data_IF_484695646918
#
_entry.id   IF_484695646918
#
_cell.length_a   1.000
_cell.length_b   1.000
_cell.length_c   1.000
_cell.angle_alpha   90.00
_cell.angle_beta   90.00
_cell.angle_gamma   90.00
#
_symmetry.space_group_name_H-M   'P 1'
#
loop_
_entity.id
_entity.type
_entity.pdbx_description
1 polymer ?
#
# COMPACT_ATOMS: atom_id res chain seq x y z
N UNK A 1 -4.69 -16.84 0.94
CA UNK A 1 -4.02 -15.81 -0.32
C UNK A 1 -3.84 -14.78 0.16
N UNK A 2 -2.49 -14.31 -1.22
CA UNK A 2 -1.44 -13.03 -1.16
C UNK A 2 -2.31 -11.95 -1.69
N UNK A 3 -2.10 -10.98 -1.00
CA UNK A 3 -3.49 -9.89 -1.75
C UNK A 3 -2.25 -8.33 -1.85
N UNK A 4 -2.20 -8.23 -3.43
CA UNK A 4 -1.61 -6.80 -2.76
C UNK A 4 -3.18 -5.53 -3.04
N UNK A 5 -3.19 -4.55 -2.56
CA UNK A 5 -4.28 -4.00 -2.40
C UNK A 5 -4.14 -2.19 -2.87
N UNK A 6 -4.56 -1.50 -3.58
CA UNK A 6 -5.00 -0.28 -4.33
C UNK A 6 -6.24 0.43 -3.89
N UNK A 7 -6.70 1.43 -3.38
CA UNK A 7 -7.42 2.52 -3.82
C UNK A 7 -7.09 3.68 -4.72
N UNK A 8 -8.25 3.39 -5.96
CA UNK A 8 -7.85 4.60 -6.85
C UNK A 8 -9.86 5.17 -7.20
N UNK A 9 -9.99 6.31 -7.10
CA UNK A 9 -11.56 7.19 -7.26
C UNK A 9 -11.21 8.85 -7.57
N UNK A 10 -12.50 8.87 -8.35
CA UNK A 10 -12.63 10.54 -8.93
C UNK A 10 -11.73 10.25 -10.24
N UNK A 11 -11.53 11.31 -10.68
CA UNK A 11 -11.21 11.77 -12.05
C UNK A 11 -10.18 12.41 -12.20
N UNK A 12 -8.87 12.05 -11.08
CA UNK A 12 -7.44 12.29 -11.18
C UNK A 12 -6.75 11.20 -12.03
N UNK A 13 -6.51 11.47 -13.41
CA UNK A 13 -5.79 10.31 -14.68
C UNK A 13 -4.67 9.81 -14.04
N UNK A 14 -3.78 10.42 -13.18
CA UNK A 14 -2.31 9.96 -12.78
C UNK A 14 -2.58 8.38 -11.78
N UNK A 15 -3.99 8.63 -11.14
CA UNK A 15 -4.03 7.61 -10.24
C UNK A 15 -4.37 5.66 -10.73
N UNK A 16 -5.54 6.72 -11.83
CA UNK A 16 -5.75 5.49 -13.09
C UNK A 16 -4.69 5.15 -13.98
N UNK A 17 -4.12 5.99 -14.36
CA UNK A 17 -2.49 5.37 -14.80
C UNK A 17 -1.77 4.60 -14.19
N UNK A 18 -1.87 4.81 -12.77
CA UNK A 18 -1.04 4.39 -12.00
C UNK A 18 -1.51 3.05 -11.31
N UNK A 19 -2.49 2.58 -11.34
CA UNK A 19 -3.00 1.66 -11.06
C UNK A 19 -3.07 0.58 -12.42
N UNK A 20 -3.35 1.31 -13.71
CA UNK A 20 -2.61 0.58 -15.03
C UNK A 20 -1.58 -0.22 -15.16
N UNK A 21 -0.41 1.24 -15.09
CA UNK A 21 0.67 0.19 -14.89
C UNK A 21 1.32 -1.11 -14.08
N UNK A 22 1.05 -0.56 -12.45
CA UNK A 22 0.94 -1.69 -11.51
C UNK A 22 0.16 -2.60 -12.13
N UNK A 23 -1.24 -3.03 -12.49
CA UNK A 23 -1.61 -4.22 -12.79
C UNK A 23 -1.04 -4.93 -14.05
N UNK A 24 0.19 -3.83 -15.14
CA UNK A 24 1.18 -5.18 -16.03
C UNK A 24 2.00 -5.66 -15.40
N UNK A 25 2.23 -5.04 -14.13
CA UNK A 25 3.50 -5.51 -13.62
C UNK A 25 3.54 -6.33 -12.59
N UNK A 26 2.52 -6.52 -11.64
CA UNK A 26 2.23 -6.99 -10.53
C UNK A 26 2.56 -8.40 -10.36
N UNK A 27 2.26 -9.06 -11.76
CA UNK A 27 2.85 -10.84 -11.49
C UNK A 27 4.26 -11.32 -11.67
N UNK A 28 5.21 -10.15 -12.58
CA UNK A 28 6.37 -10.18 -12.05
C UNK A 28 6.68 -9.94 -10.96
N UNK A 29 6.35 -8.67 -10.17
CA UNK A 29 7.10 -8.15 -9.30
C UNK A 29 6.66 -9.18 -7.65
N UNK A 30 5.94 -9.64 -8.17
CA UNK A 30 4.87 -10.23 -7.16
C UNK A 30 4.23 -11.81 -7.91
N UNK A 31 5.03 -12.62 -8.05
CA UNK A 31 4.71 -14.09 -8.26
C UNK A 31 3.50 -14.77 -7.58
N UNK A 32 2.35 -15.17 -8.07
CA UNK A 32 1.32 -15.45 -7.26
C UNK A 32 0.55 -14.95 -6.33
N UNK A 33 0.51 -13.69 -6.38
CA UNK A 33 -0.35 -12.56 -6.06
C UNK A 33 -1.30 -12.53 -6.20
N UNK A 34 -2.38 -11.47 -5.36
CA UNK A 34 -3.45 -11.06 -5.86
C UNK A 34 -3.26 -10.19 -6.41
N UNK A 35 -3.78 -8.57 -7.23
CA UNK A 35 -3.88 -7.55 -7.22
C UNK A 35 -5.41 -6.99 -7.13
N UNK A 36 -5.63 -6.39 -6.24
CA UNK A 36 -7.08 -5.98 -5.65
C UNK A 36 -7.17 -4.51 -5.92
N UNK A 37 -8.19 -4.31 -6.55
CA UNK A 37 -8.36 -2.32 -6.80
C UNK A 37 -9.82 -2.19 -6.09
N UNK A 38 -9.59 -1.14 -5.53
CA UNK A 38 -11.11 -0.72 -4.77
C UNK A 38 -10.86 0.56 -5.66
N UNK A 39 -12.92 0.81 -6.13
CA UNK A 39 -12.93 2.36 -6.42
C UNK A 39 -14.39 2.63 -6.92
N UNK A 40 -14.95 3.68 -6.96
CA UNK A 40 -16.48 4.06 -6.94
C UNK A 40 -17.12 4.05 -8.15
N UNK A 41 -16.20 4.05 -9.85
CA UNK A 41 -16.71 4.01 -10.95
C UNK A 41 -16.41 2.92 -11.79
N UNK A 42 -17.15 2.63 -12.83
CA UNK A 42 -16.40 1.79 -14.06
C UNK A 42 -15.87 2.82 -14.69
N UNK A 43 -15.12 2.97 -15.59
CA UNK A 43 -14.59 3.50 -16.81
C UNK A 43 -13.48 2.61 -17.70
N UNK A 44 -13.24 3.53 -18.64
CA UNK A 44 -11.98 2.59 -19.73
C UNK A 44 -10.47 1.70 -18.88
N UNK A 45 -10.57 2.65 -18.02
CA UNK A 45 -9.35 2.09 -17.25
C UNK A 45 -9.65 0.60 -16.60
N UNK A 46 -11.26 0.36 -15.47
CA UNK A 46 -11.43 -0.50 -15.11
C UNK A 46 -11.40 -2.08 -15.82
N UNK A 47 -11.90 -1.80 -17.08
CA UNK A 47 -12.08 -2.98 -18.12
C UNK A 47 -10.47 -3.67 -18.04
N UNK A 48 -9.70 -2.64 -18.63
CA UNK A 48 -7.95 -3.22 -18.72
C UNK A 48 -7.59 -3.72 -17.41
N UNK A 49 -7.68 -3.14 -16.50
CA UNK A 49 -7.43 -3.62 -14.76
C UNK A 49 -7.91 -5.15 -14.86
N UNK A 50 -9.33 -5.29 -15.40
CA UNK A 50 -9.43 -7.07 -15.42
C UNK A 50 -9.09 -7.34 -16.33
N UNK A 51 -9.03 -7.16 -17.66
CA UNK A 51 -8.26 -7.89 -18.48
C UNK A 51 -6.63 -7.77 -18.15
N UNK A 52 -5.69 -7.39 -17.35
CA UNK A 52 -4.77 -7.38 -16.81
C UNK A 52 -4.42 -8.58 -15.68
N UNK A 53 -6.04 -8.73 -15.55
CA UNK A 53 -5.89 -9.84 -14.26
C UNK A 53 -6.34 -8.88 -12.63
N UNK A 54 -6.21 -8.27 -12.79
CA UNK A 54 -6.79 -7.17 -11.31
C UNK A 54 -7.95 -7.65 -11.06
N UNK A 55 -8.59 -7.85 -9.42
CA UNK A 55 -9.93 -7.77 -8.99
C UNK A 55 -10.20 -6.09 -8.94
N UNK A 56 -11.79 -6.08 -9.64
CA UNK A 56 -12.01 -4.45 -9.49
C UNK A 56 -13.06 -4.56 -8.83
N UNK A 57 -13.27 -4.02 -7.14
CA UNK A 57 -13.99 -3.93 -6.33
C UNK A 57 -14.87 -2.66 -6.07
N UNK A 58 -15.90 -2.44 -6.98
CA UNK A 58 -16.62 -1.18 -7.01
C UNK A 58 -17.26 -0.83 -5.50
N UNK A 59 -16.76 0.63 -4.89
CA UNK A 59 -16.86 0.96 -3.80
C UNK A 59 -18.34 1.78 -4.15
N UNK A 60 -19.46 2.38 -2.82
CA UNK A 60 -19.95 3.03 -2.50
C UNK A 60 -19.58 4.50 -2.36
N UNK A 61 -18.66 5.31 -2.65
CA UNK A 61 -18.43 6.77 -2.43
C UNK A 61 -19.53 7.63 -2.01
N UNK A 62 -19.22 7.94 -0.69
CA UNK A 62 -19.86 9.02 0.39
C UNK A 62 -19.70 10.52 0.12
N UNK A 63 -18.49 10.44 -0.67
CA UNK A 63 -17.64 11.99 -1.18
C UNK A 63 -16.32 11.65 -0.35
N UNK A 64 -15.67 12.84 -0.50
CA UNK A 64 -13.99 13.50 0.17
C UNK A 64 -13.66 12.04 -0.17
N UNK A 65 -12.40 11.88 0.90
CA UNK A 65 -11.01 11.07 0.75
C UNK A 65 -11.18 9.81 0.98
N UNK A 66 -12.56 9.02 1.83
CA UNK A 66 -12.92 8.14 2.52
C UNK A 66 -12.62 6.68 1.09
N UNK A 67 -12.03 6.74 0.16
CA UNK A 67 -11.90 6.27 -1.00
C UNK A 67 -10.22 5.64 -0.27
N UNK A 68 -9.08 6.58 0.23
CA UNK A 68 -8.02 6.33 0.96
C UNK A 68 -8.24 4.84 1.72
N UNK A 69 -9.37 4.62 2.25
CA UNK A 69 -9.45 3.69 3.25
C UNK A 69 -9.71 1.98 2.87
N UNK A 70 -10.54 2.12 1.39
CA UNK A 70 -10.57 1.10 1.24
C UNK A 70 -9.83 -0.11 0.81
N UNK A 71 -8.51 0.49 0.51
CA UNK A 71 -7.03 -0.22 0.56
C UNK A 71 -7.08 -1.21 1.76
N UNK A 72 -7.22 -0.42 2.95
CA UNK A 72 -7.10 -1.59 4.13
C UNK A 72 -8.28 -2.41 4.45
N UNK A 73 -9.24 -2.06 3.97
CA UNK A 73 -10.23 -2.97 4.17
C UNK A 73 -10.17 -4.41 4.28
N UNK A 74 -9.55 -5.20 2.89
CA UNK A 74 -9.40 -6.18 2.88
C UNK A 74 -8.07 -7.17 4.36
N UNK A 75 -7.92 -6.22 5.46
CA UNK A 75 -7.25 -6.90 5.97
C UNK A 75 -8.42 -7.81 7.18
N UNK A 76 -9.48 -7.10 7.58
CA UNK A 76 -10.75 -8.14 7.60
C UNK A 76 -11.25 -9.14 7.04
N UNK A 77 -10.49 -9.53 5.58
CA UNK A 77 -10.93 -10.64 4.65
C UNK A 77 -10.37 -11.96 5.38
N UNK A 78 -10.97 -12.97 5.85
CA UNK A 78 -10.70 -14.02 6.46
C UNK A 78 -9.92 -15.16 5.22
N UNK A 79 -9.03 -16.53 5.43
CA UNK A 79 -8.49 -16.89 4.64
C UNK A 79 -7.10 -15.94 3.87
N UNK A 80 -6.65 -14.67 4.34
CA UNK A 80 -6.01 -14.34 3.68
C UNK A 80 -4.52 -14.54 4.52
N UNK A 81 -3.44 -15.15 3.73
CA UNK A 81 -2.46 -15.39 4.27
C UNK A 81 -1.18 -14.07 4.27
N UNK A 82 -0.82 -13.25 3.47
CA UNK A 82 -0.63 -12.00 3.53
C UNK A 82 -1.65 -10.43 3.15
N UNK A 83 -1.20 -9.84 2.89
CA UNK A 83 -2.32 -8.25 2.58
C UNK A 83 -0.45 -7.47 2.66
N UNK A 84 -0.22 -6.49 1.30
CA UNK A 84 0.33 -5.47 1.21
C UNK A 84 -0.48 -4.31 0.60
N UNK A 85 -0.28 -3.57 1.69
CA UNK A 85 -0.97 -2.10 0.80
C UNK A 85 -0.08 -1.07 0.18
N UNK A 86 -0.93 -0.74 -1.34
CA UNK A 86 -0.15 0.31 -1.67
C UNK A 86 -1.01 1.84 -2.12
N UNK A 87 -0.26 2.41 -2.75
CA UNK A 87 -0.46 3.63 -2.90
C UNK A 87 -0.72 3.31 -4.92
N UNK A 88 -1.66 3.66 -5.43
CA UNK A 88 -1.37 3.87 -7.00
C UNK A 88 -0.63 4.43 -7.67
N UNK A 89 -0.68 5.90 -7.25
CA UNK A 89 0.72 6.48 -7.86
C UNK A 89 2.02 6.50 -7.70
N UNK A 90 2.27 5.53 -7.20
CA UNK A 90 4.06 4.59 -6.96
C UNK A 90 4.00 3.76 -7.88
N UNK A 91 5.06 3.11 -8.14
CA UNK A 91 5.61 1.83 -9.12
C UNK A 91 5.55 0.18 -7.70
N UNK A 92 5.12 -0.87 -8.11
CA UNK A 92 5.78 -1.71 -7.46
C UNK A 92 7.14 -2.47 -8.34
N UNK A 93 8.06 -2.41 -7.55
CA UNK A 93 9.32 -2.51 -7.70
C UNK A 93 10.19 -3.56 -7.05
N UNK A 94 11.23 -4.35 -7.40
CA UNK A 94 12.19 -5.29 -7.00
C UNK A 94 12.40 -5.07 -5.23
N UNK A 95 12.85 -3.85 -4.90
CA UNK A 95 13.32 -3.43 -3.86
C UNK A 95 12.35 -4.05 -3.02
N UNK A 96 10.92 -3.80 -3.08
CA UNK A 96 9.83 -4.00 -2.14
C UNK A 96 9.80 -4.98 -2.10
N UNK A 97 9.80 -5.84 -3.33
CA UNK A 97 9.22 -7.27 -3.07
C UNK A 97 10.57 -8.22 -2.22
N UNK A 98 11.68 -7.70 -2.40
CA UNK A 98 12.86 -8.36 -1.84
C UNK A 98 12.66 -7.99 0.10
N UNK A 99 11.67 -6.87 0.17
CA UNK A 99 11.67 -6.34 1.80
C UNK A 99 10.40 -7.24 2.17
N UNK A 100 9.30 -7.12 1.15
CA UNK A 100 8.02 -8.16 1.34
C UNK A 100 8.34 -9.58 1.89
N UNK A 101 8.92 -10.10 0.84
CA UNK A 101 9.75 -11.76 1.47
C UNK A 101 10.40 -11.67 2.59
N UNK A 102 11.59 -10.85 2.69
CA UNK A 102 12.58 -10.89 4.35
C UNK A 102 11.48 -10.58 5.26
N UNK A 103 9.86 -10.10 5.20
CA UNK A 103 9.03 -10.05 5.96
C UNK A 103 8.24 -11.40 6.23
N UNK A 104 7.67 -11.83 5.19
CA UNK A 104 6.94 -12.90 5.24
C UNK A 104 7.85 -14.23 5.36
N UNK A 105 9.62 -13.84 5.39
CA UNK A 105 10.17 -15.31 6.02
C UNK A 105 10.55 -15.21 7.71
N UNK A 106 10.58 -13.64 8.27
CA UNK A 106 10.52 -13.18 9.42
C UNK A 106 9.44 -13.97 10.27
N UNK A 107 8.44 -14.58 9.83
CA UNK A 107 7.66 -14.75 10.54
C UNK A 107 6.81 -13.83 11.61
N UNK A 108 7.17 -12.44 11.06
CA UNK A 108 6.37 -11.28 11.93
C UNK A 108 4.57 -11.23 11.69
N UNK A 109 3.60 -10.77 12.19
CA UNK A 109 2.34 -10.59 11.82
C UNK A 109 2.30 -9.34 11.07
N UNK A 110 3.19 -8.50 10.97
CA UNK A 110 3.19 -6.64 10.13
C UNK A 110 4.46 -6.49 9.80
N UNK A 111 3.96 -5.43 8.90
CA UNK A 111 5.27 -5.17 8.04
C UNK A 111 5.43 -3.25 8.09
N UNK A 112 6.21 -2.31 7.99
CA UNK A 112 6.60 -1.29 7.93
C UNK A 112 7.60 -1.02 6.79
N UNK A 113 8.02 -0.03 5.78
CA UNK A 113 8.95 0.84 5.22
C UNK A 113 9.00 1.94 5.31
N UNK A 114 10.20 2.60 5.55
CA UNK A 114 10.47 3.91 5.44
C UNK A 114 11.95 4.44 4.27
N UNK A 115 11.31 4.52 3.47
CA UNK A 115 12.50 4.56 2.49
C UNK A 115 13.30 6.22 2.27
N UNK A 116 12.44 6.86 2.49
CA UNK A 116 13.06 8.56 2.11
C UNK A 116 12.85 9.37 3.33
N UNK A 117 13.42 10.22 3.33
CA UNK A 117 13.09 11.17 4.29
C UNK A 117 11.88 11.71 5.20
N UNK A 118 11.20 11.90 4.05
CA UNK A 118 9.61 12.11 4.28
C UNK A 118 8.68 11.25 4.96
N UNK A 119 9.16 10.00 5.29
CA UNK A 119 8.89 9.02 5.55
C UNK A 119 9.03 8.54 6.92
N UNK A 120 10.05 9.44 7.16
CA UNK A 120 10.56 9.17 8.83
C UNK A 120 9.82 9.24 10.11
N UNK A 121 8.63 10.46 9.84
CA UNK A 121 8.24 11.15 11.06
C UNK A 121 6.79 10.44 11.11
N UNK A 122 6.39 9.40 10.65
CA UNK A 122 5.21 8.45 10.32
C UNK A 122 6.00 7.08 10.98
N UNK A 123 4.98 6.55 12.19
CA UNK A 123 4.73 5.38 12.40
C UNK A 123 4.50 3.97 11.24
N UNK A 124 3.46 4.60 10.47
CA UNK A 124 3.13 3.99 9.12
C UNK A 124 2.59 4.92 8.06
N UNK A 125 2.87 4.54 7.09
CA UNK A 125 2.77 5.11 5.87
C UNK A 125 1.23 4.78 5.13
N UNK A 126 0.45 5.47 4.25
CA UNK A 126 -0.28 4.72 3.71
C UNK A 126 -0.32 3.63 2.76
N UNK A 127 0.54 3.46 1.96
CA UNK A 127 0.72 2.52 0.71
C UNK A 127 2.04 2.30 1.08
N UNK A 128 2.14 1.53 2.42
CA UNK A 128 3.99 0.85 2.46
C UNK A 128 3.70 -0.10 3.80
N UNK A 129 3.12 -0.73 3.71
CA UNK A 129 3.24 -1.45 4.90
C UNK A 129 1.84 -2.93 4.28
N UNK A 130 2.37 -3.72 5.39
CA UNK A 130 1.89 -4.94 4.59
C UNK A 130 1.12 -6.20 6.45
N UNK A 131 0.29 -7.06 6.25
CA UNK A 131 0.25 -7.46 7.49
C UNK A 131 -0.42 -8.89 7.03
N UNK A 132 -0.31 -10.05 8.37
CA UNK A 132 -0.70 -11.50 8.30
C UNK A 132 -2.71 -10.96 8.13
N UNK A 133 -2.65 -12.78 7.35
CA UNK A 133 -4.26 -13.07 7.87
C UNK A 133 -4.71 -12.68 9.12
N UNK A 134 -5.55 -12.51 9.94
CA UNK A 134 -6.01 -12.89 11.12
C UNK A 134 -5.67 -11.75 12.28
N UNK A 135 -4.60 -10.83 12.27
CA UNK A 135 -4.11 -9.76 12.75
C UNK A 135 -4.96 -8.86 13.28
N UNK A 136 -5.34 -8.18 12.40
CA UNK A 136 -6.44 -7.35 12.42
C UNK A 136 -8.33 -7.90 11.87
N UNK A 137 -8.50 -8.74 12.44
CA UNK A 137 -9.77 -9.41 12.00
C UNK A 137 -10.83 -8.42 11.63
N UNK A 138 -11.00 -6.95 12.25
CA UNK A 138 -11.88 -5.77 12.83
C UNK A 138 -11.73 -4.46 12.05
N UNK A 139 -10.59 -4.39 10.87
CA UNK A 139 -10.28 -3.06 9.99
C UNK A 139 -11.21 -2.93 10.04
N UNK A 140 -12.40 -2.86 9.33
CA UNK A 140 -13.13 -2.78 8.81
C UNK A 140 -14.38 -1.80 9.59
N UNK A 141 -14.47 -2.46 10.98
CA UNK A 141 -15.02 -1.58 12.30
C UNK A 141 -14.39 -1.08 12.93
N UNK A 142 -12.88 -0.48 13.12
CA UNK A 142 -12.37 0.21 13.03
C UNK A 142 -11.90 1.91 12.04
N UNK A 143 -12.37 1.32 11.07
CA UNK A 143 -12.58 2.66 10.06
C UNK A 143 -13.40 3.13 10.20
N UNK A 144 -14.75 2.59 10.89
CA UNK A 144 -15.96 3.36 10.38
C UNK A 144 -15.88 3.94 11.81
N UNK A 145 -15.47 2.93 12.91
CA UNK A 145 -15.46 4.16 14.65
C UNK A 145 -14.59 4.79 14.28
N UNK A 146 -13.40 5.34 13.63
CA UNK A 146 -12.65 6.02 13.20
C UNK A 146 -13.03 7.70 13.17
N UNK A 147 -13.98 7.62 12.16
CA UNK A 147 -15.13 8.68 11.85
C UNK A 147 -14.55 9.92 11.37
N UNK A 148 -13.52 9.79 11.12
CA UNK A 148 -12.83 10.83 10.30
C UNK A 148 -11.85 10.43 9.13
N UNK A 149 -12.61 10.82 7.70
CA UNK A 149 -12.38 10.38 6.88
C UNK A 149 -12.06 11.81 5.61
N UNK A 150 -11.55 13.24 5.72
CA UNK A 150 -12.49 14.08 4.98
C UNK A 150 -10.71 14.95 4.78
N UNK A 151 -9.88 14.55 5.67
CA UNK A 151 -8.60 15.78 5.54
C UNK A 151 -7.66 14.95 4.79
N UNK A 152 -6.53 15.30 3.86
CA UNK A 152 -5.34 14.70 4.11
C UNK A 152 -4.42 14.12 4.88
N UNK A 153 -4.00 13.15 5.07
CA UNK A 153 -3.38 12.63 6.59
C UNK A 153 -4.37 11.66 6.96
N UNK A 154 -5.39 11.54 7.25
CA UNK A 154 -6.56 10.93 8.34
C UNK A 154 -6.07 9.65 7.61
N UNK A 155 -5.94 8.99 7.05
CA UNK A 155 -5.06 7.40 6.45
C UNK A 155 -3.94 7.02 7.67
N UNK A 156 -2.53 8.12 7.56
CA UNK A 156 -1.67 7.91 8.41
C UNK A 156 -2.34 8.15 9.75
N UNK A 157 -2.90 9.22 9.94
CA UNK A 157 -3.22 9.42 11.82
C UNK A 157 -4.10 8.23 12.25
N UNK A 158 -4.96 7.75 10.96
CA UNK A 158 -5.45 6.33 11.71
C UNK A 158 -4.74 5.22 11.91
N UNK A 159 -3.92 5.15 11.11
CA UNK A 159 -2.55 4.15 11.04
C UNK A 159 -2.57 4.02 12.34
N UNK A 160 -1.68 5.40 12.78
CA UNK A 160 -0.75 5.85 13.91
C UNK A 160 -1.70 5.81 15.06
N UNK A 161 -2.84 5.86 14.91
CA UNK A 161 -3.86 6.09 16.59
C UNK A 161 -4.55 4.45 16.61
N UNK A 162 -4.69 4.11 15.60
CA UNK A 162 -5.47 2.28 15.89
C UNK A 162 -5.15 0.87 14.97
N UNK A 163 -3.83 1.33 14.59
CA UNK A 163 -3.53 0.27 13.68
C UNK A 163 -2.19 -0.05 14.46
N UNK A 164 -1.18 1.02 14.36
CA UNK A 164 0.35 1.17 14.91
C UNK A 164 0.80 0.51 16.50
N UNK A 165 -0.50 0.63 17.74
CA UNK A 165 -0.22 0.54 19.07
C UNK A 165 -0.20 -1.47 19.03
N UNK A 166 -1.25 -1.62 18.37
CA UNK A 166 -1.26 -3.14 17.56
C UNK A 166 -0.45 -4.02 17.37
N UNK A 167 0.47 -3.60 16.38
CA UNK A 167 1.22 -4.15 15.67
C UNK A 167 3.05 -4.10 16.05
N UNK A 168 3.10 -3.04 16.84
CA UNK A 168 4.31 -2.21 16.97
C UNK A 168 5.29 -3.31 17.49
N UNK A 169 5.00 -4.79 18.25
CA UNK A 169 5.99 -5.56 18.80
C UNK A 169 6.00 -6.83 18.15
N UNK A 170 4.99 -7.07 16.98
CA UNK A 170 5.35 -8.03 15.98
C UNK A 170 5.41 -7.54 14.67
N UNK A 171 6.34 -6.57 14.16
CA UNK A 171 6.33 -5.85 13.19
C UNK A 171 8.12 -6.07 12.55
N UNK A 172 8.15 -6.47 11.63
CA UNK A 172 9.59 -6.13 10.75
C UNK A 172 9.33 -4.57 9.84
N UNK A 173 10.81 -4.26 10.26
CA UNK A 173 10.36 -2.43 9.86
C UNK A 173 11.84 -2.47 9.34
N UNK A 174 11.44 -2.28 7.85
CA UNK A 174 12.80 -2.03 7.04
C UNK A 174 12.48 0.01 6.79
N UNK A 175 13.67 0.00 7.27
CA UNK A 175 14.30 1.91 6.85
C UNK A 175 15.31 1.92 6.71
N UNK A 176 15.31 2.87 5.55
CA UNK A 176 16.52 3.88 5.13
C UNK A 176 17.00 5.29 5.76
N UNK A 177 17.95 5.24 6.94
CA UNK A 177 18.43 6.10 7.87
C UNK A 177 17.98 5.74 9.08
N UNK A 178 17.87 6.88 9.73
CA UNK A 178 17.17 6.69 11.11
C UNK A 178 15.85 6.93 11.56
N UNK A 179 15.24 5.95 11.83
CA UNK A 179 13.32 6.53 12.40
C UNK A 179 13.68 6.18 13.73
N UNK A 180 12.50 7.23 14.61
CA UNK A 180 12.01 7.22 15.86
C UNK A 180 11.78 5.83 16.74
N UNK A 181 10.92 5.13 15.33
CA UNK A 181 10.43 4.04 15.66
C UNK A 181 11.62 2.53 15.55
N UNK A 182 12.12 2.73 14.83
CA UNK A 182 13.60 1.73 14.78
C UNK A 182 12.95 1.30 13.20
N UNK A 183 13.98 0.38 12.85
CA UNK A 183 13.86 -0.44 11.74
C UNK A 183 15.48 -1.19 11.30
N UNK A 184 15.49 -2.00 10.60
CA UNK A 184 16.29 -2.26 9.88
C UNK A 184 16.61 -1.97 8.40
N UNK A 185 18.03 -2.30 7.89
CA UNK A 185 18.30 -1.50 6.52
C UNK A 185 17.50 -2.32 5.40
N UNK A 186 16.68 -2.25 4.49
CA UNK A 186 16.16 -2.94 3.36
C UNK A 186 17.24 -4.48 2.67
N UNK A 187 16.69 -5.14 2.63
CA UNK A 187 17.83 -6.40 2.10
C UNK A 187 18.06 -5.94 0.76
N UNK A 188 19.57 -6.97 0.75
CA UNK A 188 19.51 -6.92 -0.69
C UNK A 188 18.42 -7.37 -2.12
N UNK A 189 18.66 -6.21 -3.28
CA UNK A 189 17.88 -6.50 -4.50
C UNK A 189 18.62 -6.42 -5.80
N UNK A 190 17.84 -6.88 -7.15
CA UNK A 190 18.54 -6.41 -8.20
C UNK A 190 18.54 -4.98 -8.27
N UNK A 191 19.07 -4.30 -9.11
CA UNK A 191 18.72 -2.80 -9.43
C UNK A 191 17.48 -2.41 -10.14
N UNK A 192 16.85 -1.80 -9.27
CA UNK A 192 15.47 -1.48 -9.64
C UNK A 192 15.41 0.51 -10.21
N UNK A 193 14.84 1.29 -11.21
CA UNK A 193 15.03 2.27 -11.40
C UNK A 193 14.36 3.25 -10.81
N UNK A 194 13.73 2.49 -9.38
CA UNK A 194 13.29 3.66 -8.51
C UNK A 194 14.48 4.32 -7.26
N UNK A 195 14.11 5.34 -6.96
CA UNK A 195 15.17 5.85 -5.80
C UNK A 195 14.30 6.12 -4.64
N UNK A 196 13.44 5.38 -4.09
CA UNK A 196 12.73 5.31 -2.75
C UNK A 196 11.29 4.46 -3.09
N UNK A 197 11.05 3.41 -2.33
CA UNK A 197 9.46 3.02 -2.37
C UNK A 197 8.85 4.15 -1.85
N UNK A 198 7.95 4.04 -2.35
CA UNK A 198 6.72 5.26 -2.39
C UNK A 198 6.70 6.11 -3.05
N UNK A 199 8.04 6.15 -3.88
CA UNK A 199 8.12 7.63 -4.91
C UNK A 199 6.61 7.91 -5.80
N UNK A 200 6.52 8.72 -5.91
CA UNK A 200 5.06 9.10 -6.94
C UNK A 200 6.04 9.59 -7.84
N UNK A 201 4.89 9.30 -9.13
CA UNK A 201 5.27 9.18 -10.72
C UNK A 201 4.09 10.34 -10.93
N UNK A 202 4.40 11.30 -11.81
CA UNK A 202 3.66 12.78 -12.00
C UNK A 202 3.86 12.52 -13.87
N UNK A 203 2.28 12.60 -14.25
CA UNK A 203 2.85 12.91 -15.82
C UNK A 203 3.49 13.94 -16.10
N UNK A 204 4.66 13.76 -17.04
CA UNK A 204 5.53 14.41 -17.74
C UNK A 204 7.07 14.63 -16.70
N UNK A 205 7.14 13.81 -15.17
CA UNK A 205 7.96 14.18 -14.38
C UNK A 205 9.63 13.27 -15.52
N UNK A 206 10.39 13.85 -15.98
CA UNK A 206 11.46 13.89 -16.41
C UNK A 206 12.11 13.49 -14.71
N UNK A 207 13.02 13.04 -14.30
CA UNK A 207 13.84 12.31 -13.34
C UNK A 207 14.40 14.04 -12.94
N UNK A 208 13.81 14.75 -11.91
CA UNK A 208 14.19 15.78 -11.29
C UNK A 208 15.55 15.22 -10.48
N UNK A 209 16.72 14.85 -11.06
CA UNK A 209 18.03 14.77 -10.24
C UNK A 209 18.68 15.37 -9.22
N UNK A 210 17.72 16.45 -8.69
CA UNK A 210 18.17 17.36 -8.21
C UNK A 210 16.86 17.44 -6.80
N UNK A 211 16.88 16.88 -5.67
CA UNK A 211 16.09 16.67 -4.50
C UNK A 211 16.72 15.28 -3.35
#
# INVERSE_FOLDING_TARGET
MRLITMSVWGSSRMYWEGALINSRIYKEVYPGWTLRIYTDERNEFTRELVENGAQVCLMRNPGGIFGMFWRFIPASDEGLDALIVRDADSRLNVREAAAVEAWLASGKGAHVMRDHPHHLNWPMLGGMWGIRGGVIPDMKERILAWNRWEKKLDDMHFLAESVWPVIQHDCLQHVRGTSPFGGEPFPPHPPCSCDYIGQVYYEGSVKDETR
#
